data_IF_390219412021
#
_entry.id   IF_390219412021
#
_cell.length_a   1.000
_cell.length_b   1.000
_cell.length_c   1.000
_cell.angle_alpha   90.00
_cell.angle_beta   90.00
_cell.angle_gamma   90.00
#
_symmetry.space_group_name_H-M   'P 1'
#
loop_
_entity.id
_entity.type
_entity.pdbx_description
1 polymer ?
#
# COMPACT_ATOMS: atom_id res chain seq x y z
N UNK A 1 -10.29 -16.14 17.10
CA UNK A 1 -9.35 -17.26 17.85
C UNK A 1 -8.23 -17.14 18.88
N UNK A 2 -8.26 -17.56 19.78
CA UNK A 2 -7.29 -17.43 21.34
C UNK A 2 -6.48 -18.24 21.03
N UNK A 3 -5.01 -18.42 21.15
CA UNK A 3 -4.31 -19.57 21.85
C UNK A 3 -3.05 -19.07 22.81
N UNK A 4 -2.43 -19.56 23.50
CA UNK A 4 -1.48 -19.34 24.62
C UNK A 4 -0.35 -19.52 24.42
N UNK A 5 1.07 -18.54 24.77
CA UNK A 5 2.23 -18.85 24.18
C UNK A 5 2.98 -19.91 24.86
N UNK A 6 3.94 -20.50 24.38
CA UNK A 6 4.83 -21.59 25.06
C UNK A 6 5.69 -21.00 25.55
N UNK A 7 6.12 -21.55 26.57
CA UNK A 7 7.18 -20.91 27.44
C UNK A 7 8.59 -20.65 26.68
N UNK A 8 8.52 -20.55 25.71
CA UNK A 8 9.83 -19.58 24.59
C UNK A 8 8.93 -18.43 24.25
N UNK A 9 7.38 -17.68 24.19
CA UNK A 9 6.98 -16.87 23.79
C UNK A 9 6.15 -17.07 22.56
N UNK A 10 6.42 -18.49 21.51
CA UNK A 10 6.00 -18.84 20.59
C UNK A 10 4.12 -19.32 20.73
N UNK A 11 4.01 -18.90 19.56
CA UNK A 11 2.16 -19.14 19.33
C UNK A 11 1.97 -20.38 17.70
N UNK A 12 1.04 -20.58 17.65
CA UNK A 12 0.10 -20.96 16.67
C UNK A 12 -1.18 -21.32 16.39
N UNK A 13 -1.51 -20.98 15.43
CA UNK A 13 -3.21 -20.60 14.56
C UNK A 13 -2.54 -21.68 13.41
N UNK A 14 -4.22 -22.97 13.91
CA UNK A 14 -4.53 -23.87 12.64
C UNK A 14 -5.55 -23.09 12.12
N UNK A 15 -5.45 -22.39 11.10
CA UNK A 15 -6.54 -22.08 10.56
C UNK A 15 -6.60 -22.29 8.77
N UNK A 16 -7.37 -22.20 8.24
CA UNK A 16 -7.36 -22.54 7.04
C UNK A 16 -7.72 -21.45 6.09
N UNK A 17 -6.69 -21.16 5.37
CA UNK A 17 -6.56 -19.27 4.70
C UNK A 17 -6.56 -19.16 3.55
N UNK A 18 -7.63 -18.89 2.61
CA UNK A 18 -6.92 -18.73 1.35
C UNK A 18 -6.28 -17.28 0.93
N UNK A 19 -5.73 -17.29 -0.16
CA UNK A 19 -4.51 -16.52 -0.61
C UNK A 19 -5.52 -15.05 -0.50
N UNK A 20 -4.80 -13.83 0.05
CA UNK A 20 -5.01 -12.78 -0.03
C UNK A 20 -5.41 -12.53 1.47
N UNK A 21 -5.62 -13.28 2.25
CA UNK A 21 -6.40 -13.48 3.96
C UNK A 21 -5.60 -12.73 4.35
N UNK A 22 -6.53 -11.44 5.48
CA UNK A 22 -5.24 -10.52 5.90
C UNK A 22 -6.09 -11.15 7.33
N UNK A 23 -4.82 -11.22 8.46
CA UNK A 23 -4.77 -11.47 9.94
C UNK A 23 -4.65 -9.99 10.60
N UNK A 24 -5.38 -9.72 11.61
CA UNK A 24 -4.83 -9.03 12.55
C UNK A 24 -4.51 -10.01 13.94
N UNK A 25 -3.20 -9.65 14.36
CA UNK A 25 -2.77 -10.57 15.79
C UNK A 25 -2.71 -9.74 16.54
N UNK A 26 -3.50 -9.86 17.90
CA UNK A 26 -3.07 -9.12 18.98
C UNK A 26 -3.14 -10.28 20.39
N UNK A 27 -1.51 -9.25 20.96
CA UNK A 27 -0.97 -10.17 21.94
C UNK A 27 -1.68 -8.94 23.42
N UNK A 28 -1.51 -9.78 24.52
CA UNK A 28 -2.40 -9.42 25.80
C UNK A 28 -1.35 -10.04 26.87
N UNK A 29 -0.62 -9.58 27.90
CA UNK A 29 -0.21 -10.27 29.41
C UNK A 29 -0.74 -10.63 29.80
N UNK A 30 -0.33 -11.39 30.66
CA UNK A 30 -1.33 -12.53 31.88
C UNK A 30 -2.37 -11.03 32.94
N UNK A 31 -1.89 -10.37 32.82
CA UNK A 31 -2.44 -8.84 33.80
C UNK A 31 -2.72 -7.66 32.66
N UNK A 32 -3.31 -8.17 31.17
CA UNK A 32 -3.66 -7.53 30.38
C UNK A 32 -2.99 -6.27 29.53
N UNK A 33 -1.74 -6.33 29.92
CA UNK A 33 -0.89 -5.18 29.43
C UNK A 33 -0.48 -5.63 27.56
N UNK A 34 -0.46 -4.17 27.21
CA UNK A 34 -0.43 -3.95 25.38
C UNK A 34 1.09 -3.61 25.67
N UNK A 35 2.26 -4.06 25.81
CA UNK A 35 3.44 -3.28 25.86
C UNK A 35 4.27 -4.73 25.31
N UNK A 36 3.66 -5.80 24.51
CA UNK A 36 4.02 -6.68 24.23
C UNK A 36 4.82 -6.70 22.79
N UNK A 37 5.83 -6.96 22.63
CA UNK A 37 6.21 -6.74 20.89
C UNK A 37 5.57 -8.14 20.23
N UNK A 38 5.52 -7.79 19.22
CA UNK A 38 4.64 -9.30 18.22
C UNK A 38 5.67 -9.28 17.20
N UNK A 39 6.35 -10.53 17.06
CA UNK A 39 7.12 -10.71 15.76
C UNK A 39 6.77 -12.28 14.77
N UNK A 40 6.24 -12.20 13.79
CA UNK A 40 5.88 -13.07 12.90
C UNK A 40 6.64 -13.61 11.97
N UNK A 41 7.35 -14.75 12.06
CA UNK A 41 7.81 -15.48 11.01
C UNK A 41 7.54 -15.52 9.79
N UNK A 42 8.12 -14.75 9.18
CA UNK A 42 7.54 -13.84 7.76
C UNK A 42 8.20 -15.61 6.64
N UNK A 43 7.81 -15.82 5.61
CA UNK A 43 7.96 -16.62 4.61
C UNK A 43 9.63 -15.81 3.98
N UNK A 44 10.36 -16.83 3.84
CA UNK A 44 11.76 -16.74 2.94
C UNK A 44 11.71 -17.76 1.82
N UNK A 45 11.51 -17.09 1.01
CA UNK A 45 11.57 -17.57 -1.06
C UNK A 45 13.04 -17.89 -0.65
N UNK A 46 13.61 -18.66 -1.81
CA UNK A 46 14.75 -19.21 -2.10
C UNK A 46 15.20 -17.89 -3.33
N UNK A 47 16.08 -17.56 -2.70
CA UNK A 47 16.67 -16.64 -3.95
C UNK A 47 16.53 -17.61 -5.76
N UNK A 48 15.94 -16.62 -6.51
CA UNK A 48 15.69 -16.99 -7.93
C UNK A 48 16.98 -17.46 -8.72
N UNK A 49 18.16 -16.96 -8.57
CA UNK A 49 19.32 -16.90 -8.70
C UNK A 49 20.08 -18.23 -9.05
N UNK A 50 19.45 -19.39 -9.04
CA UNK A 50 19.35 -20.50 -9.74
C UNK A 50 18.60 -21.47 -10.06
N UNK A 51 16.87 -20.71 -10.13
CA UNK A 51 15.82 -21.63 -10.79
C UNK A 51 16.25 -21.17 -11.87
N UNK A 52 16.87 -22.48 -12.84
CA UNK A 52 16.96 -22.29 -14.33
C UNK A 52 15.23 -22.55 -15.24
N UNK A 53 14.87 -21.99 -14.91
CA UNK A 53 13.58 -21.24 -15.81
C UNK A 53 14.38 -20.89 -17.02
N UNK A 54 14.02 -21.45 -18.55
CA UNK A 54 14.49 -21.12 -19.35
C UNK A 54 13.93 -19.56 -20.15
N UNK A 55 13.19 -18.64 -19.18
CA UNK A 55 13.19 -17.56 -19.74
C UNK A 55 13.78 -16.33 -19.42
N UNK A 56 14.43 -15.26 -19.96
CA UNK A 56 14.83 -14.07 -19.43
C UNK A 56 13.90 -13.22 -19.39
N UNK A 57 12.82 -12.74 -18.80
CA UNK A 57 11.64 -11.55 -18.71
C UNK A 57 12.49 -10.24 -19.44
N UNK A 58 12.27 -10.40 -20.66
CA UNK A 58 12.84 -9.50 -21.41
C UNK A 58 12.27 -7.66 -20.97
N UNK A 59 11.99 -7.49 -19.79
CA UNK A 59 11.94 -6.26 -19.46
C UNK A 59 11.97 -4.68 -19.97
N UNK A 60 12.95 -4.78 -20.89
CA UNK A 60 13.49 -3.68 -21.49
C UNK A 60 13.15 -3.06 -22.63
N UNK A 61 12.21 -3.92 -23.13
CA UNK A 61 11.39 -3.47 -24.72
C UNK A 61 9.99 -3.46 -24.44
N UNK A 62 9.43 -1.75 -24.71
CA UNK A 62 7.95 -2.07 -24.52
C UNK A 62 7.12 -2.84 -26.02
N UNK A 63 6.09 -2.75 -25.35
CA UNK A 63 5.00 -3.75 -25.96
C UNK A 63 5.58 -4.36 -27.57
N UNK A 64 5.66 -5.37 -27.92
CA UNK A 64 5.75 -6.08 -29.27
C UNK A 64 4.62 -6.00 -29.95
N UNK A 65 4.37 -5.96 -31.41
CA UNK A 65 3.21 -5.84 -32.02
C UNK A 65 2.62 -7.22 -31.64
N UNK A 66 2.76 -8.15 -30.87
CA UNK A 66 1.45 -9.10 -30.71
C UNK A 66 1.47 -8.55 -29.82
N UNK A 67 1.55 -8.41 -28.44
CA UNK A 67 0.95 -8.13 -27.59
C UNK A 67 0.01 -6.82 -27.79
N UNK A 68 0.75 -5.67 -28.52
CA UNK A 68 -0.59 -4.61 -28.68
C UNK A 68 -1.73 -5.03 -29.28
N UNK A 69 -1.65 -6.16 -30.23
CA UNK A 69 -2.82 -6.77 -31.25
C UNK A 69 -3.74 -7.53 -29.99
N UNK A 70 -2.79 -8.46 -28.71
CA UNK A 70 -3.61 -8.53 -27.65
C UNK A 70 -4.06 -7.69 -26.84
N UNK A 71 -3.59 -6.95 -26.88
CA UNK A 71 -4.38 -5.94 -25.82
C UNK A 71 -5.53 -5.22 -26.59
N UNK A 72 -5.50 -4.86 -27.92
CA UNK A 72 -6.30 -4.13 -28.61
C UNK A 72 -7.65 -5.28 -28.82
N UNK A 73 -7.68 -6.53 -28.62
CA UNK A 73 -8.55 -7.53 -28.65
C UNK A 73 -8.87 -7.86 -27.43
N UNK A 74 -8.02 -7.71 -25.95
CA UNK A 74 -8.35 -7.60 -24.91
C UNK A 74 -9.65 -6.83 -24.90
N UNK A 75 -9.37 -5.68 -24.84
CA UNK A 75 -9.91 -4.33 -24.39
C UNK A 75 -11.37 -4.23 -25.24
N UNK A 76 -11.14 -4.87 -26.55
CA UNK A 76 -12.68 -4.73 -27.35
C UNK A 76 -13.29 -6.41 -26.37
N UNK A 77 -13.08 -7.13 -26.41
CA UNK A 77 -13.74 -8.53 -25.40
C UNK A 77 -14.58 -7.89 -24.56
N UNK A 78 -13.63 -7.17 -23.05
CA UNK A 78 -14.15 -6.35 -22.35
C UNK A 78 -15.19 -5.39 -22.56
N UNK A 79 -14.88 -4.47 -23.37
CA UNK A 79 -16.11 -3.54 -23.56
C UNK A 79 -17.24 -4.46 -23.90
N UNK A 80 -17.48 -5.55 -24.67
CA UNK A 80 -18.47 -6.16 -25.22
C UNK A 80 -19.06 -6.77 -24.41
N UNK A 81 -18.57 -7.21 -23.02
CA UNK A 81 -19.41 -7.92 -22.20
C UNK A 81 -19.52 -7.38 -21.04
N UNK A 82 -18.97 -5.74 -20.69
CA UNK A 82 -18.70 -5.09 -19.14
C UNK A 82 -19.04 -4.06 -19.50
N UNK A 83 -19.43 -3.39 -21.41
CA UNK A 83 -19.79 -1.87 -21.38
C UNK A 83 -18.49 -1.22 -21.30
N UNK A 84 -18.24 -0.04 -22.00
CA UNK A 84 -17.45 1.41 -21.53
C UNK A 84 -17.33 1.37 -20.45
N UNK A 85 -16.68 1.56 -19.48
CA UNK A 85 -16.21 2.39 -18.37
C UNK A 85 -15.25 3.26 -18.85
N UNK A 86 -15.36 4.79 -19.12
CA UNK A 86 -14.04 5.56 -19.93
C UNK A 86 -13.55 6.49 -18.18
N UNK A 87 -12.72 6.15 -17.64
CA UNK A 87 -12.24 6.95 -16.94
C UNK A 87 -11.51 8.00 -17.36
N UNK A 88 -11.77 9.00 -17.95
CA UNK A 88 -10.66 9.83 -18.56
C UNK A 88 -9.82 11.12 -17.29
N UNK A 89 -9.09 10.46 -17.12
CA UNK A 89 -8.34 10.85 -16.09
C UNK A 89 -7.58 12.52 -16.49
N UNK A 90 -8.32 13.32 -15.98
CA UNK A 90 -8.38 15.26 -16.19
C UNK A 90 -7.12 15.61 -15.99
N UNK A 91 -6.68 16.67 -16.67
CA UNK A 91 -5.19 17.30 -16.70
C UNK A 91 -5.12 17.80 -15.26
N UNK A 92 -4.03 17.44 -14.59
CA UNK A 92 -3.79 17.83 -13.42
C UNK A 92 -2.59 19.33 -14.00
N UNK A 93 -3.42 20.20 -14.14
CA UNK A 93 -2.55 21.59 -13.94
C UNK A 93 -1.87 21.94 -12.37
N UNK A 94 -1.01 21.88 -12.22
CA UNK A 94 0.26 22.10 -11.04
C UNK A 94 0.07 23.67 -11.39
N UNK A 95 -0.55 24.03 -10.46
CA UNK A 95 -0.85 25.97 -10.37
C UNK A 95 -0.38 25.84 -9.15
N UNK A 96 1.28 26.37 -9.18
CA UNK A 96 2.22 27.17 -7.92
C UNK A 96 1.46 28.36 -7.48
N UNK A 97 0.94 27.92 -5.94
CA UNK A 97 0.66 29.03 -5.04
C UNK A 97 1.39 29.62 -4.95
N UNK A 98 1.08 31.32 -4.97
CA UNK A 98 1.98 32.29 -4.34
C UNK A 98 1.27 32.01 -3.41
N UNK A 99 2.51 32.11 -1.78
CA UNK A 99 2.84 31.92 -0.32
C UNK A 99 1.61 33.27 -0.23
N UNK A 100 0.75 32.41 0.36
CA UNK A 100 -0.43 33.16 0.64
C UNK A 100 -0.07 34.22 2.53
N UNK A 101 -0.60 35.75 2.78
CA UNK A 101 -0.62 36.01 3.96
C UNK A 101 -0.82 34.45 4.96
N UNK A 102 -0.30 34.21 5.60
CA UNK A 102 -0.65 32.90 6.80
C UNK A 102 -1.68 33.52 7.70
N UNK A 103 -2.39 32.40 8.04
CA UNK A 103 -3.48 32.59 8.77
C UNK A 103 -3.13 32.52 10.11
N UNK A 104 -3.32 34.17 10.64
CA UNK A 104 -3.39 34.93 11.64
C UNK A 104 -3.91 33.48 13.51
N UNK A 105 -2.45 32.72 13.84
CA UNK A 105 -3.81 32.17 14.83
C UNK A 105 -4.11 32.46 15.60
N UNK A 106 -5.71 32.01 16.35
CA UNK A 106 -6.44 32.73 17.25
C UNK A 106 -5.33 32.71 19.00
N UNK A 107 -4.25 31.73 18.78
CA UNK A 107 -3.14 32.15 19.83
C UNK A 107 -1.78 33.09 19.63
N UNK A 108 -1.84 33.71 18.56
CA UNK A 108 -0.98 34.13 18.25
C UNK A 108 -1.46 35.61 19.41
N UNK A 109 -0.33 36.22 19.97
CA UNK A 109 -0.39 37.71 20.75
C UNK A 109 0.96 38.04 21.13
N UNK A 110 1.37 39.81 20.58
CA UNK A 110 2.85 40.17 20.64
C UNK A 110 3.34 40.15 22.00
N UNK A 111 2.25 39.96 23.01
CA UNK A 111 2.26 40.00 24.55
C UNK A 111 2.90 38.45 25.14
N UNK A 112 2.33 37.40 25.04
CA UNK A 112 1.84 36.46 25.20
C UNK A 112 3.16 35.62 24.35
N UNK A 113 3.25 35.54 23.13
CA UNK A 113 3.57 34.68 22.21
C UNK A 113 5.36 35.49 21.97
N UNK A 114 6.06 34.46 21.46
CA UNK A 114 7.80 34.53 20.84
C UNK A 114 7.43 35.46 19.55
N UNK A 115 8.57 35.74 18.73
CA UNK A 115 8.62 36.05 17.14
C UNK A 115 8.00 35.09 16.87
N UNK A 116 7.02 35.09 15.48
CA UNK A 116 6.86 34.00 15.03
C UNK A 116 7.62 33.82 13.87
N UNK A 117 7.85 32.28 13.66
CA UNK A 117 8.75 32.14 12.06
C UNK A 117 7.93 31.38 11.34
N UNK A 118 8.30 32.35 10.30
CA UNK A 118 7.48 32.17 8.60
C UNK A 118 8.34 30.73 8.21
N UNK A 119 7.27 30.22 7.35
CA UNK A 119 7.99 29.15 6.16
C UNK A 119 9.43 29.55 5.61
N UNK A 120 9.21 30.64 5.30
CA UNK A 120 10.60 31.42 4.73
C UNK A 120 11.51 31.51 5.33
N UNK A 121 11.59 31.53 7.24
CA UNK A 121 12.53 31.79 8.17
C UNK A 121 13.05 30.38 8.29
N UNK A 122 12.28 29.50 8.43
CA UNK A 122 12.65 27.87 8.53
C UNK A 122 13.09 27.24 7.18
N UNK A 123 12.92 27.52 6.03
CA UNK A 123 13.74 26.96 5.08
C UNK A 123 15.09 27.88 4.77
N UNK A 124 15.02 28.72 5.09
CA UNK A 124 16.39 29.36 5.76
C UNK A 124 17.61 29.09 6.40
N UNK A 125 16.63 28.13 7.25
CA UNK A 125 17.78 27.76 8.65
C UNK A 125 18.02 26.38 8.05
N UNK A 126 17.49 25.82 6.88
CA UNK A 126 17.99 24.52 6.69
C UNK A 126 18.04 23.43 7.73
N UNK A 127 17.22 23.15 8.53
CA UNK A 127 17.18 22.46 9.62
C UNK A 127 16.03 21.08 9.05
N UNK A 128 16.71 19.82 9.18
CA UNK A 128 15.76 18.84 8.74
C UNK A 128 14.76 17.95 9.64
N UNK A 129 14.86 18.76 10.86
CA UNK A 129 14.19 17.81 12.00
C UNK A 129 13.13 19.21 12.62
N UNK A 130 11.71 18.35 13.59
CA UNK A 130 11.03 19.90 14.02
C UNK A 130 11.78 20.09 15.59
N UNK A 131 12.72 18.54 16.28
CA UNK A 131 13.50 18.95 17.48
C UNK A 131 14.49 20.38 17.03
N UNK A 132 15.41 19.97 15.83
CA UNK A 132 16.40 21.23 15.60
C UNK A 132 15.89 22.21 15.44
N UNK A 133 14.60 22.33 14.97
CA UNK A 133 13.70 23.91 14.82
C UNK A 133 13.80 24.57 16.05
N UNK A 134 13.19 23.43 17.20
CA UNK A 134 13.14 23.95 18.29
C UNK A 134 14.26 24.58 19.40
N UNK A 135 15.61 23.50 19.19
CA UNK A 135 16.50 23.79 19.58
C UNK A 135 16.93 25.75 19.50
N UNK A 136 16.66 25.70 18.31
CA UNK A 136 16.84 27.34 17.52
C UNK A 136 15.28 28.28 18.06
N UNK A 137 14.52 27.73 18.84
CA UNK A 137 13.48 28.53 19.37
C UNK A 137 13.82 29.37 20.70
N UNK A 138 13.79 30.83 20.61
CA UNK A 138 13.55 31.32 22.01
C UNK A 138 12.36 31.07 22.80
N UNK A 139 13.13 31.11 24.39
CA UNK A 139 11.76 30.51 24.99
C UNK A 139 11.61 29.37 25.22
N UNK A 140 11.93 28.03 24.75
CA UNK A 140 12.01 27.14 25.05
C UNK A 140 13.20 26.17 25.41
N UNK A 141 13.18 25.29 26.28
CA UNK A 141 14.07 24.51 27.07
C UNK A 141 14.39 22.80 26.32
N UNK A 142 14.69 22.65 25.86
CA UNK A 142 14.27 21.10 25.15
C UNK A 142 15.08 19.92 25.73
N UNK A 143 14.53 19.35 26.31
CA UNK A 143 15.10 18.37 27.69
C UNK A 143 15.12 16.77 26.88
N UNK A 144 15.36 15.61 27.45
CA UNK A 144 15.93 14.03 27.14
C UNK A 144 14.26 13.77 26.48
N UNK A 145 13.18 13.90 27.71
CA UNK A 145 12.05 13.38 27.98
C UNK A 145 10.72 14.67 27.83
N UNK A 146 10.85 15.86 27.62
CA UNK A 146 9.92 17.09 27.36
C UNK A 146 10.93 18.20 26.84
N UNK A 147 9.54 18.79 26.67
CA UNK A 147 9.95 20.19 26.29
C UNK A 147 9.23 21.50 27.77
N UNK A 148 9.88 22.44 27.95
CA UNK A 148 9.60 23.47 28.84
C UNK A 148 9.42 24.66 28.05
N UNK A 149 9.17 25.69 28.86
CA UNK A 149 9.52 27.24 28.58
C UNK A 149 10.67 27.57 29.06
N UNK A 150 11.11 28.70 29.14
CA UNK A 150 12.62 29.00 30.25
C UNK A 150 12.11 29.63 31.26
N UNK A 151 10.47 29.80 31.63
CA UNK A 151 10.30 30.41 32.93
C UNK A 151 9.38 29.40 33.63
N UNK A 152 9.18 27.58 33.01
CA UNK A 152 8.38 26.82 34.09
C UNK A 152 9.40 25.73 33.85
N UNK A 153 8.87 24.50 34.65
CA UNK A 153 9.26 22.73 34.50
C UNK A 153 8.40 22.21 33.82
N UNK A 154 7.05 22.67 33.81
CA UNK A 154 6.06 21.71 33.60
C UNK A 154 6.19 22.19 31.96
N UNK A 155 6.01 20.78 31.25
CA UNK A 155 6.04 21.05 30.26
C UNK A 155 4.94 21.81 29.50
N UNK A 156 5.56 21.63 27.83
CA UNK A 156 4.66 22.94 27.03
C UNK A 156 3.04 21.89 26.51
N UNK A 157 2.21 22.50 26.22
CA UNK A 157 1.40 21.96 25.32
C UNK A 157 1.80 21.87 23.94
N UNK A 158 1.35 21.31 23.06
CA UNK A 158 1.76 21.13 21.21
C UNK A 158 0.21 21.68 20.83
N UNK A 159 0.15 22.80 20.41
CA UNK A 159 -1.41 23.14 19.53
C UNK A 159 -0.66 23.07 17.59
N UNK A 160 -1.22 21.98 17.38
CA UNK A 160 -0.98 21.81 15.64
C UNK A 160 -2.51 22.17 15.15
N UNK A 161 -2.51 22.82 14.10
CA UNK A 161 -3.80 22.97 13.20
C UNK A 161 -5.08 23.54 14.29
N UNK A 162 -4.54 24.40 15.19
CA UNK A 162 -5.72 24.17 16.77
C UNK A 162 -6.03 22.98 17.54
N UNK A 163 -5.42 22.17 16.98
CA UNK A 163 -5.92 20.78 17.94
C UNK A 163 -4.88 20.72 19.25
N UNK A 164 -4.91 20.42 20.35
CA UNK A 164 -4.21 20.23 21.28
C UNK A 164 -3.74 18.92 21.45
N UNK A 165 -2.33 18.76 21.50
CA UNK A 165 -1.79 17.62 21.95
C UNK A 165 -0.72 17.63 23.36
N UNK A 166 -1.67 17.05 24.53
CA UNK A 166 -0.86 16.62 25.48
C UNK A 166 0.82 15.93 25.46
N UNK A 167 0.57 14.82 24.36
CA UNK A 167 1.31 14.05 25.06
C UNK A 167 2.70 13.90 23.60
N UNK A 168 2.92 15.18 22.76
CA UNK A 168 3.48 14.97 21.46
C UNK A 168 5.36 14.96 21.54
N UNK A 169 5.43 14.81 22.71
CA UNK A 169 6.66 15.03 22.83
C UNK A 169 7.62 13.97 22.12
N UNK A 170 7.15 12.63 22.08
CA UNK A 170 7.63 10.97 21.34
C UNK A 170 7.21 11.20 19.74
N UNK A 171 6.51 12.55 19.67
CA UNK A 171 5.66 12.28 17.59
C UNK A 171 6.43 13.65 17.37
N UNK A 172 7.73 14.42 17.78
CA UNK A 172 8.02 15.01 16.76
C UNK A 172 8.48 14.79 15.57
N UNK A 173 9.43 13.60 15.51
CA UNK A 173 9.31 12.87 14.29
C UNK A 173 8.27 12.99 13.50
N UNK A 174 7.21 12.88 13.77
CA UNK A 174 5.74 12.35 12.51
C UNK A 174 5.75 13.64 11.91
N UNK A 175 6.27 15.29 12.09
CA UNK A 175 6.09 16.10 11.57
C UNK A 175 7.33 16.69 10.42
N UNK A 176 6.82 16.76 8.90
CA UNK A 176 8.09 17.29 8.40
C UNK A 176 8.05 19.06 8.52
N UNK A 177 9.55 19.07 8.74
CA UNK A 177 9.70 20.58 9.21
C UNK A 177 9.04 21.21 7.58
N UNK A 178 8.81 20.69 5.89
CA UNK A 178 9.12 21.39 5.19
C UNK A 178 7.27 21.36 5.20
N UNK A 179 6.52 20.73 5.69
CA UNK A 179 5.54 20.98 5.83
C UNK A 179 4.53 22.14 6.70
N UNK A 180 5.85 22.78 7.68
CA UNK A 180 5.34 24.10 8.38
C UNK A 180 5.33 24.67 7.91
N UNK A 181 3.59 26.10 7.98
CA UNK A 181 3.70 27.17 7.58
C UNK A 181 4.44 28.35 8.55
N UNK A 182 3.94 28.29 9.75
CA UNK A 182 4.23 28.68 10.84
C UNK A 182 4.54 27.80 11.96
N UNK A 183 5.22 28.49 13.31
CA UNK A 183 5.81 27.93 14.27
C UNK A 183 6.01 29.41 15.51
N UNK A 184 5.60 29.66 16.60
CA UNK A 184 5.59 30.36 17.60
C UNK A 184 5.19 29.33 18.97
N UNK A 185 5.79 29.97 19.98
CA UNK A 185 5.66 29.65 20.98
C UNK A 185 4.80 30.81 21.92
N UNK A 186 4.05 30.09 22.77
CA UNK A 186 3.48 30.93 24.17
C UNK A 186 3.97 30.69 25.33
N UNK A 187 4.38 31.78 26.11
CA UNK A 187 5.32 31.20 27.54
C UNK A 187 4.73 31.25 28.41
N UNK A 188 3.06 31.16 28.59
CA UNK A 188 2.43 30.58 29.93
C UNK A 188 0.99 30.54 29.18
N UNK A 189 0.61 30.38 30.16
CA UNK A 189 -0.79 29.67 29.93
C UNK A 189 -2.11 31.00 30.08
N UNK A 190 -1.40 31.84 30.51
CA UNK A 190 -2.07 33.25 31.07
C UNK A 190 -3.10 34.13 30.01
N UNK A 191 -2.26 33.66 28.65
CA UNK A 191 -3.29 33.95 27.23
C UNK A 191 -4.01 32.95 27.08
N UNK A 192 -3.61 32.06 26.68
CA UNK A 192 -4.01 31.22 25.94
C UNK A 192 -5.74 30.54 26.33
N UNK A 193 -6.05 30.59 25.19
CA UNK A 193 -7.43 30.10 24.98
C UNK A 193 -7.99 28.97 25.68
N UNK A 194 -8.31 28.29 26.26
CA UNK A 194 -8.67 27.01 26.73
C UNK A 194 -8.26 26.40 28.23
N UNK A 195 -8.45 25.25 28.53
CA UNK A 195 -8.01 24.81 29.76
C UNK A 195 -6.99 23.26 29.40
N UNK A 196 -5.29 23.87 30.03
CA UNK A 196 -4.82 23.25 29.70
C UNK A 196 -4.11 22.84 30.72
N UNK A 197 -4.53 21.77 31.29
CA UNK A 197 -3.95 21.01 33.04
C UNK A 197 -2.54 20.24 32.70
N UNK A 198 -1.64 20.62 33.91
CA UNK A 198 -0.50 19.99 33.26
C UNK A 198 0.56 20.14 32.46
N UNK A 199 0.55 21.35 32.20
CA UNK A 199 1.47 22.41 30.80
C UNK A 199 1.15 23.65 31.87
N UNK A 200 2.71 24.31 30.48
CA UNK A 200 2.99 25.93 30.82
C UNK A 200 3.71 26.45 29.43
N UNK A 201 2.48 27.29 29.14
CA UNK A 201 3.09 27.52 27.90
C UNK A 201 2.54 26.68 26.82
N UNK A 202 2.63 26.92 25.43
CA UNK A 202 2.34 26.26 24.06
C UNK A 202 3.03 26.33 22.99
N UNK A 203 3.79 25.14 22.25
CA UNK A 203 4.20 25.48 20.76
C UNK A 203 3.19 25.26 20.20
N UNK A 204 2.95 25.92 19.06
CA UNK A 204 1.66 26.56 18.19
C UNK A 204 2.40 26.23 16.80
N UNK A 205 2.10 25.05 16.23
CA UNK A 205 2.27 24.65 14.39
C UNK A 205 1.46 24.95 13.47
N UNK A 206 1.52 25.81 12.67
CA UNK A 206 0.25 25.58 11.40
C UNK A 206 1.20 24.82 10.67
N UNK A 207 0.30 23.96 9.72
CA UNK A 207 0.96 23.19 8.76
C UNK A 207 0.42 23.91 7.41
N UNK A 208 0.88 23.73 6.07
CA UNK A 208 0.99 23.91 4.96
C UNK A 208 -0.51 23.29 4.14
N UNK A 209 -0.91 22.06 4.53
CA UNK A 209 -2.09 21.30 4.24
C UNK A 209 -2.67 20.53 4.99
N UNK A 210 -2.32 20.88 6.44
CA UNK A 210 -3.25 19.95 7.24
C UNK A 210 -2.55 18.97 8.42
N UNK A 211 -2.20 18.86 9.12
CA UNK A 211 -1.60 17.88 9.85
C UNK A 211 -2.64 16.41 10.21
N UNK A 212 -1.88 15.29 9.65
CA UNK A 212 -2.85 14.04 9.81
C UNK A 212 -1.96 13.28 10.55
N UNK A 213 -2.34 13.13 11.87
CA UNK A 213 -1.50 11.72 12.82
C UNK A 213 -1.29 10.70 12.21
N UNK A 214 -0.06 10.17 12.22
CA UNK A 214 0.25 9.11 11.87
C UNK A 214 -0.16 8.22 12.93
N UNK A 215 -0.86 7.14 12.67
CA UNK A 215 -1.85 6.19 13.84
C UNK A 215 -0.48 5.12 13.69
N UNK A 216 0.29 5.11 15.82
CA UNK A 216 1.11 4.33 15.96
C UNK A 216 0.48 2.94 15.77
N UNK A 217 1.60 2.32 15.54
CA UNK A 217 1.67 0.86 15.20
C UNK A 217 1.54 0.87 16.76
N UNK A 218 0.39 -0.20 17.07
CA UNK A 218 0.46 -0.67 18.47
C UNK A 218 1.37 -2.25 18.78
N UNK A 219 2.54 -1.95 19.41
CA UNK A 219 3.21 -2.81 19.89
C UNK A 219 2.93 -4.11 20.30
N UNK A 220 1.82 -4.61 20.50
CA UNK A 220 0.71 -5.64 20.67
C UNK A 220 -0.32 -6.24 19.74
N UNK A 221 0.11 -5.24 18.49
CA UNK A 221 -0.88 -5.59 17.22
C UNK A 221 -0.18 -5.44 16.21
N UNK A 222 -0.28 -6.56 15.24
CA UNK A 222 0.32 -6.52 14.17
C UNK A 222 -0.67 -7.30 12.96
N UNK A 223 -0.56 -6.04 12.05
CA UNK A 223 -1.68 -7.18 10.84
C UNK A 223 -0.34 -7.66 9.92
N UNK A 224 -0.81 -9.32 8.82
CA UNK A 224 0.07 -9.45 8.46
C UNK A 224 -1.13 -10.37 7.15
N UNK A 225 -0.36 -10.41 6.03
CA UNK A 225 -1.47 -11.44 4.70
C UNK A 225 -0.16 -12.44 4.28
N UNK A 226 -0.21 -13.54 5.11
CA UNK A 226 0.59 -14.44 4.68
C UNK A 226 0.14 -14.96 2.81
N UNK A 227 1.09 -16.13 2.30
CA UNK A 227 0.56 -16.90 1.38
C UNK A 227 -0.45 -18.16 1.56
N UNK A 228 -1.47 -17.48 1.46
CA UNK A 228 -2.62 -18.79 1.52
C UNK A 228 -2.48 -19.67 0.44
N UNK A 229 -3.80 -20.55 0.38
CA UNK A 229 -4.04 -21.86 -0.65
C UNK A 229 -4.70 -20.83 -1.70
N UNK A 230 -4.17 -21.19 -3.15
CA UNK A 230 -4.79 -20.73 -4.27
C UNK A 230 -6.28 -21.90 -4.79
N UNK A 231 -7.74 -21.13 -3.99
CA UNK A 231 -8.85 -21.71 -4.46
C UNK A 231 -8.77 -22.22 -5.93
N UNK A 232 -9.59 -23.14 -6.38
CA UNK A 232 -9.11 -23.73 -7.64
C UNK A 232 -10.28 -22.53 -8.02
N UNK A 233 -9.46 -21.91 -9.20
CA UNK A 233 -10.36 -20.81 -10.20
C UNK A 233 -11.18 -22.12 -11.15
N UNK A 234 -12.58 -22.01 -11.74
CA UNK A 234 -13.10 -22.57 -12.80
C UNK A 234 -12.71 -21.75 -13.63
N UNK A 235 -11.96 -21.80 -14.72
CA UNK A 235 -12.44 -21.38 -16.07
C UNK A 235 -13.63 -21.47 -17.07
N UNK A 236 -14.44 -20.38 -16.88
CA UNK A 236 -15.05 -21.02 -17.99
C UNK A 236 -14.80 -20.87 -19.87
N UNK A 237 -14.99 -22.38 -20.60
CA UNK A 237 -14.88 -22.69 -20.85
C UNK A 237 -16.46 -22.54 -22.01
N UNK A 238 -16.59 -21.84 -23.28
CA UNK A 238 -17.67 -21.77 -23.82
C UNK A 238 -18.19 -23.23 -24.33
N UNK A 239 -19.47 -23.70 -24.48
CA UNK A 239 -20.20 -25.25 -25.32
C UNK A 239 -20.76 -24.95 -26.42
N UNK A 240 -19.73 -24.96 -27.65
CA UNK A 240 -20.56 -24.71 -29.07
C UNK A 240 -20.79 -26.49 -29.24
N UNK A 241 -21.93 -27.16 -28.86
CA UNK A 241 -22.70 -28.18 -29.24
C UNK A 241 -23.34 -27.77 -30.52
N UNK A 242 -24.98 -27.00 -29.91
CA UNK A 242 -25.93 -26.60 -30.34
C UNK A 242 -25.80 -26.14 -31.95
N UNK A 243 -26.26 -25.74 -33.21
CA UNK A 243 -26.67 -25.07 -34.12
C UNK A 243 -26.97 -23.46 -33.83
N UNK A 244 -27.53 -23.27 -32.77
CA UNK A 244 -27.82 -21.83 -32.71
C UNK A 244 -26.33 -21.74 -31.73
N UNK A 245 -25.96 -22.00 -30.90
CA UNK A 245 -25.29 -21.63 -30.05
C UNK A 245 -23.68 -21.67 -31.39
N UNK A 246 -23.38 -22.05 -32.04
CA UNK A 246 -22.75 -21.97 -33.53
C UNK A 246 -22.62 -21.07 -34.14
N UNK A 247 -23.82 -20.09 -34.60
CA UNK A 247 -24.26 -19.44 -35.17
C UNK A 247 -24.96 -18.23 -34.20
N UNK A 248 -24.22 -18.10 -33.04
CA UNK A 248 -24.30 -16.98 -32.36
C UNK A 248 -24.02 -15.34 -33.06
N UNK A 249 -24.63 -14.86 -32.68
CA UNK A 249 -24.96 -13.26 -33.62
C UNK A 249 -23.36 -12.04 -33.02
N UNK A 250 -23.57 -12.74 -31.94
CA UNK A 250 -22.18 -12.03 -30.81
C UNK A 250 -20.30 -12.67 -31.51
N UNK A 251 -19.42 -12.06 -31.95
CA UNK A 251 -18.33 -12.59 -32.19
C UNK A 251 -17.77 -13.11 -30.70
N UNK A 252 -17.24 -14.21 -30.87
CA UNK A 252 -16.15 -14.34 -29.55
C UNK A 252 -14.97 -14.03 -29.58
N UNK A 253 -14.55 -12.91 -29.31
CA UNK A 253 -13.14 -12.32 -29.03
C UNK A 253 -12.23 -12.85 -27.84
N UNK A 254 -12.78 -13.48 -27.48
CA UNK A 254 -12.02 -14.39 -26.36
C UNK A 254 -10.20 -14.46 -26.54
N UNK A 255 -9.24 -14.03 -25.54
CA UNK A 255 -7.80 -13.75 -25.86
C UNK A 255 -7.43 -14.85 -25.05
N UNK A 256 -7.88 -15.52 -24.09
CA UNK A 256 -7.84 -16.71 -23.39
C UNK A 256 -8.71 -17.61 -23.78
N UNK A 257 -8.17 -18.56 -24.35
CA UNK A 257 -9.22 -19.73 -25.03
C UNK A 257 -9.36 -20.54 -24.72
N UNK A 258 -8.37 -20.97 -23.65
CA UNK A 258 -8.51 -22.15 -22.29
C UNK A 258 -7.33 -22.43 -21.15
N UNK A 259 -7.79 -22.95 -20.35
CA UNK A 259 -7.08 -22.72 -18.77
C UNK A 259 -7.54 -23.90 -17.92
N UNK A 260 -6.43 -24.79 -17.56
CA UNK A 260 -6.75 -25.91 -16.70
C UNK A 260 -5.44 -26.16 -15.66
N UNK A 261 -5.95 -26.09 -14.37
CA UNK A 261 -4.88 -26.04 -13.52
C UNK A 261 -4.36 -27.33 -13.21
N UNK A 262 -5.22 -28.42 -13.18
CA UNK A 262 -4.50 -29.69 -12.78
C UNK A 262 -4.56 -30.57 -14.09
N UNK A 263 -3.62 -30.52 -14.80
CA UNK A 263 -3.41 -31.59 -15.81
C UNK A 263 -2.56 -32.64 -15.57
N UNK A 264 -2.70 -33.72 -15.68
CA UNK A 264 -2.14 -34.83 -15.13
C UNK A 264 -1.74 -35.82 -16.36
N UNK A 265 -0.44 -36.24 -16.43
CA UNK A 265 0.03 -36.78 -17.84
C UNK A 265 -0.17 -38.07 -17.65
N UNK A 266 -0.42 -39.01 -18.61
CA UNK A 266 -0.82 -40.69 -18.10
C UNK A 266 0.86 -41.17 -18.19
N UNK A 267 1.43 -42.62 -17.95
CA UNK A 267 2.22 -43.16 -17.54
C UNK A 267 3.21 -43.08 -18.67
N UNK A 268 2.30 -43.19 -20.07
CA UNK A 268 3.41 -42.66 -21.10
C UNK A 268 3.92 -41.22 -21.38
N UNK A 269 3.29 -40.71 -20.43
CA UNK A 269 4.20 -38.89 -20.77
C UNK A 269 3.24 -38.15 -21.29
N UNK A 270 1.69 -38.48 -21.72
CA UNK A 270 1.06 -37.95 -22.85
C UNK A 270 -0.22 -37.44 -22.32
N UNK A 271 -0.40 -36.20 -22.14
CA UNK A 271 -1.82 -35.32 -21.75
C UNK A 271 -2.47 -34.45 -22.95
N UNK A 272 -3.78 -35.13 -22.99
CA UNK A 272 -5.09 -34.78 -24.17
C UNK A 272 -5.55 -33.43 -23.62
N UNK A 273 -5.58 -32.57 -24.13
CA UNK A 273 -6.76 -31.60 -23.85
C UNK A 273 -7.58 -30.90 -24.97
N UNK A 274 -8.86 -30.96 -25.24
CA UNK A 274 -9.38 -30.67 -25.78
C UNK A 274 -10.43 -29.07 -25.17
N UNK A 275 -10.09 -27.84 -26.48
CA UNK A 275 -11.19 -26.41 -26.42
C UNK A 275 -11.60 -25.99 -27.61
N UNK A 276 -12.35 -25.19 -27.16
CA UNK A 276 -13.16 -24.49 -28.88
C UNK A 276 -12.36 -22.98 -28.85
N UNK A 277 -12.11 -23.03 -30.31
CA UNK A 277 -11.47 -21.69 -30.79
C UNK A 277 -12.12 -20.57 -30.43
N UNK A 278 -11.63 -19.34 -30.73
CA UNK A 278 -12.24 -18.30 -30.83
C UNK A 278 -12.70 -17.73 -32.18
N UNK A 279 -13.60 -16.98 -32.72
CA UNK A 279 -13.76 -16.76 -33.78
C UNK A 279 -12.76 -16.25 -35.00
N UNK A 280 -11.92 -15.47 -34.38
CA UNK A 280 -10.93 -14.51 -35.03
C UNK A 280 -9.43 -15.72 -35.52
N UNK A 281 -9.22 -15.82 -37.08
CA UNK A 281 -8.43 -16.70 -37.34
C UNK A 281 -6.73 -16.08 -36.60
N UNK A 282 -6.16 -16.58 -35.35
CA UNK A 282 -4.96 -16.15 -35.32
C UNK A 282 -3.86 -17.50 -34.81
N UNK A 283 -2.71 -17.22 -34.10
CA UNK A 283 -1.92 -18.19 -33.71
C UNK A 283 -1.96 -18.34 -32.32
N UNK A 284 -2.20 -19.34 -31.88
CA UNK A 284 -2.52 -19.50 -30.48
C UNK A 284 -1.31 -19.90 -29.49
N UNK A 285 -0.63 -19.40 -28.39
CA UNK A 285 0.60 -19.84 -27.81
C UNK A 285 -0.29 -20.51 -26.55
N UNK A 286 0.15 -21.47 -26.61
CA UNK A 286 0.15 -22.96 -25.68
C UNK A 286 1.25 -22.47 -24.87
N UNK A 287 1.29 -22.30 -23.50
CA UNK A 287 2.41 -22.30 -22.27
C UNK A 287 1.59 -23.09 -21.39
N UNK A 288 2.63 -24.42 -20.76
CA UNK A 288 2.28 -25.41 -20.12
C UNK A 288 3.42 -25.25 -18.88
N UNK A 289 3.06 -24.84 -17.79
CA UNK A 289 3.58 -24.74 -16.16
C UNK A 289 3.65 -26.30 -15.51
N UNK A 290 4.60 -26.61 -14.27
CA UNK A 290 4.53 -27.78 -13.44
C UNK A 290 5.44 -28.17 -12.70
N UNK A 291 5.14 -28.54 -12.16
CA UNK A 291 6.36 -29.36 -11.15
C UNK A 291 6.21 -30.83 -11.49
N UNK A 292 7.74 -31.56 -12.10
CA UNK A 292 7.64 -33.38 -11.30
C UNK A 292 7.72 -33.81 -10.72
N UNK A 293 7.68 -34.84 -10.81
CA UNK A 293 7.52 -35.75 -9.56
C UNK A 293 8.69 -36.01 -8.27
N UNK A 294 9.67 -35.34 -9.50
CA UNK A 294 11.29 -35.01 -8.45
C UNK A 294 11.22 -34.12 -8.18
N UNK A 295 9.54 -32.81 -7.99
CA UNK A 295 10.26 -31.33 -7.26
C UNK A 295 10.93 -30.71 -8.94
N UNK A 296 11.22 -30.89 -9.77
CA UNK A 296 11.87 -29.94 -10.99
C UNK A 296 10.33 -29.01 -11.69
N UNK A 297 10.79 -28.00 -12.20
CA UNK A 297 9.96 -27.10 -12.09
C UNK A 297 10.25 -27.57 -13.79
N UNK A 298 8.73 -27.36 -14.34
CA UNK A 298 8.59 -27.44 -16.03
C UNK A 298 7.94 -26.11 -16.52
N UNK A 299 8.40 -25.62 -17.59
CA UNK A 299 7.85 -24.47 -18.42
C UNK A 299 8.32 -24.71 -20.16
N UNK A 300 6.98 -24.65 -20.64
CA UNK A 300 7.42 -24.91 -21.83
C UNK A 300 5.96 -23.38 -22.93
N UNK A 301 6.38 -23.52 -24.11
CA UNK A 301 5.61 -22.70 -25.33
C UNK A 301 5.83 -23.25 -26.29
N UNK A 302 4.83 -23.23 -26.72
CA UNK A 302 3.94 -23.80 -27.85
C UNK A 302 3.33 -22.76 -28.82
N UNK A 303 3.30 -22.71 -30.53
CA UNK A 303 2.43 -22.18 -31.20
C UNK A 303 1.47 -23.17 -31.81
N UNK A 304 -0.13 -22.45 -32.10
CA UNK A 304 -0.42 -23.62 -33.10
C UNK A 304 -1.09 -22.58 -33.80
N UNK A 305 -1.73 -22.33 -35.10
CA UNK A 305 -2.01 -21.96 -36.13
C UNK A 305 -3.16 -22.17 -35.99
N UNK A 306 -4.46 -21.36 -35.95
CA UNK A 306 -5.97 -21.48 -36.07
C UNK A 306 -6.57 -20.54 -37.41
N UNK A 307 -6.85 -21.75 -38.05
CA UNK A 307 -7.45 -21.24 -39.65
C UNK A 307 -9.11 -20.58 -39.52
N UNK A 308 -8.71 -19.59 -40.31
CA UNK A 308 -10.59 -19.42 -40.12
C UNK A 308 -11.91 -20.30 -40.82
N UNK A 309 -12.91 -20.43 -40.31
CA UNK A 309 -14.08 -21.41 -40.85
C UNK A 309 -14.60 -21.36 -42.39
N UNK A 310 -13.39 -20.21 -43.62
CA UNK A 310 -13.51 -20.44 -44.64
C UNK A 310 -12.40 -20.43 -45.24
N UNK A 311 -11.22 -20.55 -44.69
CA UNK A 311 -9.60 -21.10 -45.28
C UNK A 311 -9.86 -22.68 -45.36
N UNK A 312 -9.12 -23.12 -46.97
CA UNK A 312 -9.03 -24.17 -46.57
C UNK A 312 -7.48 -24.53 -45.94
#
# INVERSE_FOLDING_TARGET
EMTQTDDKGRFTFNVEFPEGTAFTIQSLSKKGNKNNLIEVERESFPESAYAGVPERLDFANGPTDNEKAYLEKANEAYIQKYGIRTIDLEEITVTGHKPGKYEESVYYSALSATGLRTAEDIEKMAVSSLKSLLYTQPGIVVRSDKITTSTSQTPVAFIIDNITYEDFFDRLDDIDVSSIDNLFVVKDNSFLPGYFPNTNGAIVITTKMGYEPKPRKSLNIEQIIPLGYQQAAEFYSPVYETPEQKNASAPDLRTTIYWKPNVRFSEDGEATVDFYSADSATTYTVTGEGVSGSGKMIRFSSEIQVKGKDEP
#
